data_IF_383638446745
#
_entry.id   IF_383638446745
#
_cell.length_a   1.000
_cell.length_b   1.000
_cell.length_c   1.000
_cell.angle_alpha   90.00
_cell.angle_beta   90.00
_cell.angle_gamma   90.00
#
_symmetry.space_group_name_H-M   'P 1'
#
loop_
_entity.id
_entity.type
_entity.pdbx_description
1 polymer ?
#
# COMPACT_ATOMS: atom_id res chain seq x y z
N UNK A 1 2.52 -1.45 13.02
CA UNK A 1 2.24 -2.25 11.73
C UNK A 1 2.03 -3.83 12.27
N UNK A 2 1.60 -4.36 12.13
CA UNK A 2 1.73 -6.14 11.89
C UNK A 2 2.85 -7.01 11.11
N UNK A 3 3.30 -5.88 10.03
CA UNK A 3 4.45 -6.29 9.70
C UNK A 3 5.44 -5.21 9.20
N UNK A 4 6.32 -4.67 9.90
CA UNK A 4 7.13 -3.57 9.44
C UNK A 4 8.08 -3.28 8.15
N UNK A 5 8.42 -4.77 7.89
CA UNK A 5 9.31 -5.14 6.83
C UNK A 5 9.04 -6.04 5.81
N UNK A 6 8.15 -6.85 6.08
CA UNK A 6 7.40 -7.79 5.24
C UNK A 6 6.28 -7.69 4.42
N UNK A 7 5.54 -6.27 4.39
CA UNK A 7 4.84 -5.54 3.46
C UNK A 7 5.05 -4.66 2.19
N UNK A 8 6.04 -4.41 1.97
CA UNK A 8 6.11 -3.84 0.65
C UNK A 8 4.80 -4.40 -0.59
N UNK A 9 4.71 -5.49 -0.56
CA UNK A 9 3.58 -6.23 -1.41
C UNK A 9 2.10 -6.30 -0.96
N UNK A 10 2.25 -6.20 0.89
CA UNK A 10 0.66 -6.05 1.71
C UNK A 10 1.17 -7.27 2.14
N UNK A 11 -0.27 -7.96 2.50
CA UNK A 11 -0.58 -9.33 3.48
C UNK A 11 0.52 -10.60 2.84
N UNK A 12 1.32 -10.63 4.09
CA UNK A 12 1.91 -12.12 3.28
C UNK A 12 1.03 -13.13 3.24
N UNK A 13 1.88 -14.10 1.95
CA UNK A 13 1.02 -15.03 1.31
C UNK A 13 -0.68 -14.52 0.54
N UNK A 14 -0.55 -13.50 0.15
CA UNK A 14 -1.64 -12.88 -0.33
C UNK A 14 -1.33 -12.66 -1.77
N UNK A 15 -1.00 -14.01 -2.50
CA UNK A 15 -0.12 -13.96 -3.92
C UNK A 15 -0.91 -13.11 -5.06
N UNK A 16 -1.92 -12.90 -5.16
CA UNK A 16 -2.45 -12.33 -6.12
C UNK A 16 -2.32 -10.51 -6.06
N UNK A 17 -2.62 -10.31 -4.77
CA UNK A 17 -2.45 -8.78 -4.42
C UNK A 17 -0.81 -8.55 -4.86
N UNK A 18 0.39 -9.24 -4.28
CA UNK A 18 1.28 -9.45 -4.30
C UNK A 18 1.67 -9.50 -6.22
N UNK A 19 0.99 -10.17 -6.63
CA UNK A 19 1.19 -10.22 -8.15
C UNK A 19 1.02 -9.24 -9.10
N UNK A 20 -0.35 -8.44 -8.63
CA UNK A 20 -0.82 -7.36 -8.88
C UNK A 20 0.23 -6.11 -9.16
N UNK A 21 0.54 -5.66 -7.50
CA UNK A 21 1.30 -4.16 -7.25
C UNK A 21 2.59 -5.04 -8.28
N UNK A 22 3.32 -5.97 -8.26
CA UNK A 22 4.45 -6.09 -9.22
C UNK A 22 4.16 -6.12 -10.55
N UNK A 23 2.92 -6.61 -11.01
CA UNK A 23 2.78 -6.31 -12.81
C UNK A 23 2.76 -4.85 -13.20
N UNK A 24 1.59 -3.99 -12.28
CA UNK A 24 1.38 -2.87 -12.61
C UNK A 24 2.66 -2.02 -12.11
N UNK A 25 3.61 -2.22 -11.01
CA UNK A 25 4.92 -1.09 -11.21
C UNK A 25 6.07 -1.20 -12.28
N UNK A 26 6.02 -3.01 -12.89
CA UNK A 26 7.21 -3.11 -14.25
C UNK A 26 5.81 -2.22 -15.44
N UNK A 27 4.92 -1.92 -15.42
CA UNK A 27 4.13 -1.34 -16.44
C UNK A 27 4.30 0.43 -15.89
N UNK A 28 4.36 0.32 -15.30
CA UNK A 28 4.83 2.08 -14.75
C UNK A 28 5.63 2.43 -15.17
N UNK A 29 6.89 1.50 -15.26
CA UNK A 29 8.37 1.68 -14.96
C UNK A 29 8.70 2.17 -16.58
N UNK A 30 7.82 1.55 -17.73
CA UNK A 30 7.70 1.89 -19.01
C UNK A 30 7.23 2.95 -19.40
N UNK A 31 6.25 3.60 -18.53
CA UNK A 31 5.84 5.36 -18.63
C UNK A 31 6.64 6.47 -18.17
N UNK A 32 7.74 6.01 -17.41
CA UNK A 32 9.09 7.04 -17.34
C UNK A 32 9.47 7.71 -18.27
N UNK A 33 9.03 8.76 -18.62
CA UNK A 33 10.10 9.33 -19.41
C UNK A 33 11.41 10.32 -18.78
N UNK A 34 11.09 10.97 -17.89
CA UNK A 34 12.15 11.73 -17.12
C UNK A 34 12.53 11.37 -15.56
N UNK A 35 13.42 11.73 -15.22
CA UNK A 35 14.08 11.22 -13.82
C UNK A 35 13.89 12.17 -12.92
N UNK A 36 13.61 11.62 -11.76
CA UNK A 36 13.74 12.08 -10.35
C UNK A 36 12.37 12.62 -10.16
N UNK A 37 11.16 11.79 -10.33
CA UNK A 37 9.82 11.74 -9.55
C UNK A 37 8.98 10.15 -9.08
N UNK A 38 7.89 10.77 -8.88
CA UNK A 38 7.05 8.78 -8.26
C UNK A 38 6.00 8.97 -9.17
N UNK A 39 5.53 7.19 -9.53
CA UNK A 39 4.32 7.29 -9.83
C UNK A 39 3.30 6.24 -8.63
N UNK A 40 1.88 7.13 -8.57
CA UNK A 40 1.81 6.90 -7.76
C UNK A 40 0.32 5.34 -8.45
N UNK A 41 0.59 3.98 -7.53
CA UNK A 41 -0.75 3.11 -7.97
C UNK A 41 -1.17 3.24 -7.05
N UNK A 42 -2.96 2.46 -7.95
CA UNK A 42 -4.09 2.34 -7.21
C UNK A 42 -4.18 1.38 -6.36
N UNK A 43 -3.13 0.99 -5.75
CA UNK A 43 -2.84 -0.12 -4.76
C UNK A 43 -2.87 0.46 -3.12
N UNK A 44 -3.70 -0.09 -2.30
CA UNK A 44 -3.98 0.64 -0.72
C UNK A 44 -3.56 -0.40 0.09
N UNK A 45 -2.36 -0.41 1.05
CA UNK A 45 -2.12 -1.41 1.72
C UNK A 45 -3.51 -1.13 3.12
N UNK A 46 -3.76 -2.28 3.24
CA UNK A 46 -5.37 -2.87 4.42
C UNK A 46 -4.53 -2.27 5.99
N UNK A 47 -4.68 -1.51 6.45
CA UNK A 47 -4.67 -1.40 7.57
C UNK A 47 -5.54 -1.83 8.51
N UNK A 48 -5.02 -2.56 9.93
CA UNK A 48 -6.18 -3.25 10.77
C UNK A 48 -6.37 -1.58 11.37
N UNK A 49 -7.76 -1.33 11.93
CA UNK A 49 -8.35 0.14 12.14
C UNK A 49 -7.56 0.15 13.44
N UNK A 50 -6.88 1.47 13.52
CA UNK A 50 -6.47 1.77 14.95
C UNK A 50 -6.91 2.04 15.83
N UNK A 51 -7.19 1.23 16.69
CA UNK A 51 -8.05 1.16 17.84
C UNK A 51 -7.66 2.54 18.89
N UNK A 52 -8.27 3.11 19.64
CA UNK A 52 -8.04 4.31 20.62
C UNK A 52 -9.71 4.27 21.16
N UNK A 53 -8.94 3.68 22.79
CA UNK A 53 -9.61 3.55 24.09
C UNK A 53 -11.11 2.50 23.96
N UNK A 54 -10.92 1.77 22.84
CA UNK A 54 -11.58 0.97 22.67
C UNK A 54 -12.87 1.45 21.03
N UNK A 55 -12.55 2.36 20.45
CA UNK A 55 -12.83 2.65 19.37
C UNK A 55 -12.09 2.85 18.28
N UNK A 56 -12.68 2.76 16.97
CA UNK A 56 -11.84 2.43 15.78
C UNK A 56 -11.66 4.04 15.27
N UNK A 57 -10.18 4.31 15.24
CA UNK A 57 -10.20 5.30 14.31
C UNK A 57 -10.05 5.83 13.31
N UNK A 58 -11.40 6.11 12.42
CA UNK A 58 -11.59 6.26 11.08
C UNK A 58 -10.33 7.37 10.57
N UNK A 59 -10.48 7.80 9.26
CA UNK A 59 -8.96 8.63 9.00
C UNK A 59 -10.42 9.54 8.38
N UNK A 60 -9.65 10.75 9.21
CA UNK A 60 -10.70 12.05 9.04
C UNK A 60 -11.32 12.44 10.56
N UNK A 61 -11.05 11.51 11.87
CA UNK A 61 -11.60 12.07 12.91
C UNK A 61 -10.24 12.89 13.73
N UNK A 62 -9.70 13.85 13.04
CA UNK A 62 -9.06 14.71 13.74
C UNK A 62 -9.05 15.96 12.84
N UNK A 63 -10.24 16.71 12.92
CA UNK A 63 -10.82 18.11 12.88
C UNK A 63 -11.16 18.87 14.38
#
# INVERSE_FOLDING_TARGET
MRFPRGSMFGEPGNRAKQRAVLRDTLDALGSITEPGGHVELAHRWEADPVMWRGTPLREGSYS
#
